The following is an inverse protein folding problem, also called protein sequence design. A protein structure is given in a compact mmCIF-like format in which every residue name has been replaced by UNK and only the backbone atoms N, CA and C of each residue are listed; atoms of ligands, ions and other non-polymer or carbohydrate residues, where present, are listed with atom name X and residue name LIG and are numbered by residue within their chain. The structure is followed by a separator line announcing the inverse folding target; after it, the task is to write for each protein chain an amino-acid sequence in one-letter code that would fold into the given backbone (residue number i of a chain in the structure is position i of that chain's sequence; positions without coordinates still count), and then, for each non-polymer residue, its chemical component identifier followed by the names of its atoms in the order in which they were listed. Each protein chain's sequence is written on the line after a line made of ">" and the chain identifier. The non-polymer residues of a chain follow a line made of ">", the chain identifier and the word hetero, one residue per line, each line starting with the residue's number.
data_IF_189478870642
#
_entry.id   IF_189478870642
#
_cell.length_a   1.000
_cell.length_b   1.000
_cell.length_c   1.000
_cell.angle_alpha   90.00
_cell.angle_beta   90.00
_cell.angle_gamma   90.00
#
_symmetry.space_group_name_H-M   'P 1'
#
loop_
_entity.id
_entity.type
_entity.pdbx_description
1 polymer ?
#
# COMPACT_ATOMS: atom_id res chain seq x y z
N UNK A 1 -6.25 14.70 2.75
CA UNK A 1 -4.34 14.55 3.12
C UNK A 1 -3.93 13.44 3.82
N UNK A 2 -2.87 12.73 2.65
CA UNK A 2 -2.00 11.68 3.70
C UNK A 2 -1.49 11.96 4.92
N UNK A 3 -1.66 11.41 5.60
CA UNK A 3 -0.53 11.91 7.24
C UNK A 3 0.72 10.94 6.99
N UNK A 4 1.46 12.09 6.72
CA UNK A 4 3.13 11.87 6.47
C UNK A 4 3.86 11.16 7.41
N UNK A 5 3.29 10.74 8.78
CA UNK A 5 3.73 9.83 9.65
C UNK A 5 3.37 7.56 8.94
N UNK A 6 2.42 8.03 8.93
CA UNK A 6 1.90 6.58 8.20
C UNK A 6 2.56 6.07 7.32
N UNK A 7 3.20 7.72 5.96
CA UNK A 7 4.53 6.97 5.02
C UNK A 7 5.55 6.51 5.81
N UNK A 8 6.14 7.47 6.42
CA UNK A 8 7.56 7.12 7.72
C UNK A 8 7.32 5.73 7.96
N UNK A 9 6.69 5.35 8.45
CA UNK A 9 6.42 3.57 9.16
C UNK A 9 6.31 2.52 7.99
N UNK A 10 6.09 2.89 6.74
CA UNK A 10 6.23 2.10 5.62
C UNK A 10 8.06 1.39 5.39
N UNK A 11 8.09 0.41 5.89
CA UNK A 11 9.27 -0.44 5.79
C UNK A 11 9.49 -0.56 4.35
N UNK A 12 10.97 -1.27 3.95
CA UNK A 12 11.15 -1.67 2.33
C UNK A 12 12.33 -0.36 2.06
N UNK A 13 13.22 -0.24 0.79
CA UNK A 13 13.76 0.40 -0.09
C UNK A 13 13.27 1.69 -0.79
N UNK A 14 11.43 1.30 -0.69
CA UNK A 14 11.65 2.70 -1.71
C UNK A 14 11.57 3.74 -1.60
N UNK A 15 11.76 4.98 -2.18
CA UNK A 15 11.81 6.25 -1.73
C UNK A 15 10.35 6.47 -0.74
N UNK A 16 10.59 7.93 -0.59
CA UNK A 16 9.41 8.35 -0.09
C UNK A 16 8.20 8.72 -0.35
N UNK A 17 8.79 9.61 -1.61
CA UNK A 17 7.40 9.57 -2.64
C UNK A 17 7.25 8.18 -3.00
N UNK A 18 7.89 7.40 -3.41
CA UNK A 18 7.11 6.16 -4.11
C UNK A 18 6.35 5.57 -3.25
N UNK A 19 6.18 5.45 -1.61
CA UNK A 19 5.54 5.34 -1.13
C UNK A 19 4.42 6.41 -0.49
N UNK A 20 4.75 7.18 -0.94
CA UNK A 20 3.44 8.39 -0.96
C UNK A 20 2.25 7.89 -1.59
N UNK A 21 3.02 7.68 -3.21
CA UNK A 21 2.37 7.48 -4.01
C UNK A 21 1.24 5.82 -3.91
N UNK A 22 1.99 5.26 -3.22
CA UNK A 22 1.30 4.02 -3.37
C UNK A 22 0.27 4.50 -2.31
N UNK A 23 -0.11 4.93 -1.52
CA UNK A 23 -1.10 5.60 -0.86
C UNK A 23 -1.79 6.37 -0.63
N UNK A 24 -1.33 7.60 -2.35
CA UNK A 24 -2.46 7.96 -3.21
C UNK A 24 -3.09 6.89 -3.75
N UNK A 25 -2.54 5.85 -4.13
CA UNK A 25 -3.77 5.02 -5.15
C UNK A 25 -4.85 3.79 -4.24
N UNK A 26 -3.85 3.43 -3.03
CA UNK A 26 -4.94 3.29 -1.62
C UNK A 26 -5.72 4.08 -1.81
N UNK A 27 -6.08 5.02 -1.43
CA UNK A 27 -7.07 5.77 -1.26
C UNK A 27 -7.95 5.84 -2.56
N UNK A 28 -7.79 5.87 -3.63
CA UNK A 28 -7.95 5.64 -4.69
C UNK A 28 -9.02 4.76 -4.37
N UNK A 29 -8.31 3.49 -4.38
CA UNK A 29 -9.34 2.14 -4.43
C UNK A 29 -10.07 1.92 -2.90
N UNK A 30 -9.85 3.00 -2.25
CA UNK A 30 -10.69 2.61 -0.80
C UNK A 30 -11.89 3.77 -0.95
N UNK A 31 -11.56 4.77 -1.70
CA UNK A 31 -12.63 5.87 -2.32
C UNK A 31 -13.68 5.95 -3.56
N UNK A 32 -13.72 4.51 -4.11
CA UNK A 32 -14.08 4.36 -5.45
C UNK A 32 -15.79 3.14 -4.98
N UNK A 33 -15.46 2.86 -3.70
CA UNK A 33 -16.71 1.68 -3.02
C UNK A 33 -17.71 2.11 -1.96
N UNK A 34 -18.51 2.66 -2.89
CA UNK A 34 -19.76 2.82 -2.79
C UNK A 34 -20.46 1.30 -2.70
N UNK A 35 -19.89 0.28 -1.88
CA UNK A 35 -20.24 -0.93 -1.22
C UNK A 35 -19.53 -1.45 -0.06
N UNK A 36 -20.75 -2.79 -0.18
CA UNK A 36 -20.51 -3.39 1.26
C UNK A 36 -19.47 -3.65 2.06
N UNK A 37 -18.10 -3.25 1.36
CA UNK A 37 -16.76 -3.54 2.38
C UNK A 37 -16.08 -2.49 3.03
N UNK A 38 -16.86 -0.93 2.67
CA UNK A 38 -16.48 0.17 3.51
C UNK A 38 -15.81 0.31 4.91
N UNK A 39 -16.57 -0.65 5.86
CA UNK A 39 -15.76 -0.77 6.76
C UNK A 39 -14.82 -1.26 6.79
N UNK A 40 -14.38 -2.49 5.91
CA UNK A 40 -13.49 -3.54 5.43
C UNK A 40 -12.47 -2.73 5.32
N UNK A 41 -12.18 -2.26 4.22
CA UNK A 41 -11.49 -1.68 3.18
C UNK A 41 -10.95 -0.42 4.04
N UNK A 42 -11.06 0.14 5.06
CA UNK A 42 -10.53 1.43 5.54
C UNK A 42 -9.52 0.89 7.02
N UNK A 43 -9.50 -0.17 6.90
CA UNK A 43 -8.43 -0.95 7.91
C UNK A 43 -7.55 -1.63 7.34
N UNK A 44 -7.42 -1.95 5.80
CA UNK A 44 -6.45 -2.01 4.90
C UNK A 44 -5.17 -0.63 5.15
N UNK A 45 -4.02 -1.64 5.71
CA UNK A 45 -2.71 0.02 5.75
C UNK A 45 -1.72 -1.01 4.81
N UNK A 46 -0.72 -0.53 4.48
CA UNK A 46 1.04 -0.52 3.78
C UNK A 46 1.62 -1.06 4.90
N UNK A 47 2.23 -1.58 4.73
CA UNK A 47 3.10 -2.01 6.11
C UNK A 47 4.95 -2.30 5.11
N UNK A 48 5.18 -2.56 3.64
CA UNK A 48 6.29 -2.83 3.30
C UNK A 48 6.17 -2.11 1.66
N UNK A 49 7.16 -1.32 1.04
CA UNK A 49 7.07 -0.94 -0.40
C UNK A 49 8.64 -0.97 -0.63
N UNK A 50 8.75 -2.05 -1.55
CA UNK A 50 9.93 -2.62 -2.12
C UNK A 50 10.13 -2.03 -3.34
N UNK A 51 11.36 -2.01 -4.05
CA UNK A 51 11.70 -2.26 -5.15
C UNK A 51 12.52 -3.38 -5.36
N UNK A 52 12.39 -4.26 -6.05
CA UNK A 52 13.02 -5.81 -6.37
C UNK A 52 13.61 -6.08 -7.56
N UNK A 53 14.47 -7.18 -7.60
CA UNK A 53 14.66 -7.63 -9.01
C UNK A 53 13.39 -8.81 -9.23
N UNK A 54 13.30 -8.64 -10.12
CA UNK A 54 11.99 -9.74 -10.62
C UNK A 54 13.10 -10.97 -10.78
N UNK A 55 12.74 -12.25 -10.58
CA UNK A 55 13.01 -13.33 -10.36
C UNK A 55 12.48 -14.27 -12.15
N UNK A 56 12.64 -13.48 -12.84
CA UNK A 56 11.68 -14.57 -13.70
C UNK A 56 12.49 -13.65 -15.31
N UNK A 57 12.58 -11.73 -14.54
CA UNK A 57 13.56 -11.45 -15.89
C UNK A 57 14.44 -10.14 -14.82
N UNK A 58 15.97 -10.71 -14.66
CA UNK A 58 16.55 -9.98 -13.48
C UNK A 58 17.08 -8.84 -14.43
N UNK A 59 16.89 -8.53 -15.28
CA UNK A 59 16.80 -6.95 -16.09
C UNK A 59 15.98 -6.14 -15.70
N UNK A 60 14.84 -6.65 -15.23
CA UNK A 60 13.95 -5.60 -14.50
C UNK A 60 13.58 -5.86 -13.18
N UNK A 61 13.08 -4.29 -12.84
CA UNK A 61 13.01 -4.09 -11.26
C UNK A 61 11.50 -4.38 -11.44
N UNK A 62 10.79 -4.33 -10.25
CA UNK A 62 9.81 -4.42 -9.87
C UNK A 62 8.86 -4.02 -8.48
N UNK A 63 7.96 -3.23 -8.27
CA UNK A 63 7.53 -2.65 -6.81
C UNK A 63 6.65 -4.27 -6.67
N UNK A 64 6.88 -4.14 -5.19
CA UNK A 64 6.45 -4.79 -4.20
C UNK A 64 5.84 -3.95 -3.19
N UNK A 65 4.58 -4.56 -2.96
CA UNK A 65 3.91 -3.51 -1.58
C UNK A 65 3.25 -4.86 -1.37
N UNK A 66 3.47 -4.65 0.00
CA UNK A 66 2.63 -5.64 0.70
C UNK A 66 1.51 -4.52 1.88
N UNK A 67 0.32 -5.29 2.06
CA UNK A 67 -1.08 -4.67 2.68
C UNK A 67 -0.88 -5.58 3.84
N UNK A 68 -1.42 -5.09 4.77
CA UNK A 68 -1.84 -5.72 6.02
C UNK A 68 -3.64 -5.37 5.98
N UNK A 69 -4.90 -5.96 6.20
CA UNK A 69 -5.76 -5.59 6.88
C UNK A 69 -5.98 -6.47 8.08
N UNK A 70 -6.87 -5.69 9.24
CA UNK A 70 -7.50 -5.99 9.97
C UNK A 70 -9.03 -6.83 9.95
N UNK A 71 -9.32 -8.20 10.41
CA UNK A 71 -10.56 -8.70 9.90
C UNK A 71 -10.87 -8.75 11.73
N UNK A 72 -12.24 -8.22 11.65
CA UNK A 72 -12.98 -8.32 13.14
C UNK A 72 -14.65 -8.89 12.38
N UNK A 73 -14.97 -10.19 13.18
CA UNK A 73 -16.89 -10.14 12.78
C UNK A 73 -17.59 -9.13 12.94
N UNK A 74 -18.30 -9.18 12.45
CA UNK A 74 -19.06 -7.55 12.45
C UNK A 74 -20.73 -8.22 12.83
#
# INVERSE_FOLDING_TARGET
>A
PINPDKVKQVSGNASYEAKEIAYKWLAVFLSAGEGFSGNVASRVRIIEASIIQNPEEPEKLESRVVCEIDVEEG
#
